data_IF_798726852682
#
_entry.id   IF_798726852682
#
_cell.length_a   1.000
_cell.length_b   1.000
_cell.length_c   1.000
_cell.angle_alpha   90.00
_cell.angle_beta   90.00
_cell.angle_gamma   90.00
#
_symmetry.space_group_name_H-M   'P 1'
#
loop_
_entity.id
_entity.type
_entity.pdbx_description
1 polymer ?
#
# COMPACT_ATOMS: atom_id res chain seq x y z
N UNK A 1 -18.29 2.84 10.06
CA UNK A 1 -18.37 2.33 8.50
C UNK A 1 -18.00 3.46 7.53
N UNK A 2 -16.67 3.65 6.99
CA UNK A 2 -16.21 4.01 5.77
C UNK A 2 -15.76 3.24 4.80
N UNK A 3 -15.84 1.36 4.48
CA UNK A 3 -15.13 1.12 3.96
C UNK A 3 -15.52 1.28 2.67
N UNK A 4 -16.79 1.37 1.77
CA UNK A 4 -16.76 1.72 0.65
C UNK A 4 -16.44 2.70 -0.41
N UNK A 5 -16.11 4.22 1.07
CA UNK A 5 -15.73 5.18 0.29
C UNK A 5 -14.41 5.59 -0.31
N UNK A 6 -13.48 5.11 0.32
CA UNK A 6 -11.95 5.19 -0.04
C UNK A 6 -11.61 3.51 -1.27
N UNK A 7 -12.37 2.39 -1.04
CA UNK A 7 -12.26 1.75 -2.14
C UNK A 7 -12.58 2.37 -3.46
N UNK A 8 -13.40 2.60 -3.28
CA UNK A 8 -14.16 2.94 -4.06
C UNK A 8 -13.50 4.52 -4.71
N UNK A 9 -13.08 5.33 -4.05
CA UNK A 9 -12.28 6.62 -4.53
C UNK A 9 -11.03 5.95 -5.58
N UNK A 10 -9.81 4.89 -4.36
CA UNK A 10 -9.18 4.72 -5.09
C UNK A 10 -9.24 3.79 -6.23
N UNK A 11 -10.07 2.83 -6.23
CA UNK A 11 -10.89 1.79 -6.95
C UNK A 11 -10.25 0.41 -7.06
N UNK A 12 -9.41 0.52 -5.39
CA UNK A 12 -8.77 -1.28 -4.82
C UNK A 12 -9.08 -0.94 -3.68
N UNK A 13 -8.94 -2.03 -2.92
CA UNK A 13 -9.03 -2.14 -1.79
C UNK A 13 -7.72 -2.82 -1.46
N UNK A 14 -6.98 -3.49 -2.28
CA UNK A 14 -5.59 -4.02 -1.85
C UNK A 14 -4.58 -2.09 -1.87
N UNK A 15 -4.75 -1.73 -2.50
CA UNK A 15 -4.60 0.41 -2.17
C UNK A 15 -4.37 0.74 -1.18
N UNK A 16 -5.81 1.00 -0.55
CA UNK A 16 -6.08 1.36 0.33
C UNK A 16 -5.62 0.35 1.83
N UNK A 17 -5.49 -0.49 1.99
CA UNK A 17 -5.10 -1.61 2.74
C UNK A 17 -3.52 -0.72 2.94
N UNK A 18 -2.83 -0.76 1.76
CA UNK A 18 -1.39 -0.67 1.73
C UNK A 18 -1.16 0.81 2.29
N UNK A 19 -2.15 1.49 2.22
CA UNK A 19 -2.08 3.32 2.70
C UNK A 19 -2.01 3.56 3.98
N UNK A 20 -2.80 2.01 4.60
CA UNK A 20 -3.32 2.20 6.01
C UNK A 20 -2.23 2.12 6.65
N UNK A 21 -1.83 0.81 6.14
CA UNK A 21 -0.65 0.11 6.41
C UNK A 21 0.56 1.20 6.82
N UNK A 22 1.01 1.83 5.71
CA UNK A 22 2.35 2.48 5.38
C UNK A 22 1.83 3.23 6.47
N UNK A 23 0.54 4.23 6.64
CA UNK A 23 0.82 5.73 7.53
C UNK A 23 0.46 5.22 8.76
N UNK A 24 -0.27 4.21 9.62
CA UNK A 24 -0.52 3.84 10.74
C UNK A 24 1.32 3.08 11.00
N UNK A 25 2.41 2.88 10.37
CA UNK A 25 3.34 2.51 10.65
C UNK A 25 5.00 3.47 10.50
N UNK A 26 3.95 4.57 9.69
CA UNK A 26 5.28 5.44 9.95
C UNK A 26 6.33 6.16 11.05
N UNK A 27 7.06 7.03 11.33
CA UNK A 27 8.11 6.57 9.90
C UNK A 27 8.77 4.95 10.02
N UNK A 28 8.53 4.21 9.41
CA UNK A 28 9.64 2.87 9.25
C UNK A 28 9.20 2.38 7.81
N UNK A 29 10.66 1.85 6.94
CA UNK A 29 10.47 1.18 5.99
C UNK A 29 9.98 0.04 5.88
N UNK A 30 9.74 -0.35 4.70
CA UNK A 30 8.81 -2.20 4.48
C UNK A 30 9.60 -2.59 3.00
N UNK A 31 10.23 -3.60 3.15
CA UNK A 31 9.84 -4.69 1.70
C UNK A 31 8.55 -4.53 1.28
N UNK A 32 9.03 -4.99 0.06
CA UNK A 32 7.45 -5.72 -0.75
C UNK A 32 6.55 -7.00 0.08
N UNK A 33 7.88 -7.93 0.63
CA UNK A 33 6.94 -9.10 1.29
C UNK A 33 6.75 -8.91 2.68
N UNK A 34 7.26 -7.87 3.78
CA UNK A 34 6.75 -7.78 4.88
C UNK A 34 5.48 -6.77 4.74
N UNK A 35 5.30 -6.16 3.84
CA UNK A 35 3.83 -5.51 3.70
C UNK A 35 3.13 -6.95 3.19
N UNK A 36 3.16 -7.84 2.17
CA UNK A 36 2.26 -8.83 1.94
C UNK A 36 2.05 -9.63 2.96
N UNK A 37 3.14 -10.17 3.47
CA UNK A 37 2.65 -11.12 4.93
C UNK A 37 1.85 -9.82 6.08
N UNK A 38 1.96 -8.82 6.38
CA UNK A 38 1.39 -8.14 7.22
C UNK A 38 0.06 -7.60 6.92
N UNK A 39 -0.30 -7.38 5.65
CA UNK A 39 -2.22 -7.75 4.98
C UNK A 39 -2.89 -8.26 4.41
N UNK A 40 -1.81 -9.61 4.42
CA UNK A 40 -2.02 -10.62 4.43
C UNK A 40 -2.77 -10.92 2.28
N UNK A 41 -1.85 -10.30 1.87
CA UNK A 41 -1.56 -10.58 0.06
C UNK A 41 -1.08 -10.51 -0.62
N UNK A 42 -0.89 -11.23 -2.64
CA UNK A 42 0.05 -11.63 -2.98
C UNK A 42 1.10 -10.47 -2.78
N UNK A 43 2.59 -10.97 -2.93
CA UNK A 43 3.26 -9.75 -2.86
C UNK A 43 3.57 -9.20 -4.29
N UNK A 44 3.28 -9.80 -5.34
CA UNK A 44 2.94 -9.39 -7.00
C UNK A 44 2.22 -8.60 -6.65
N UNK A 45 0.56 -8.35 -6.44
CA UNK A 45 -0.31 -7.36 -6.45
C UNK A 45 0.14 -5.88 -5.58
N UNK A 46 0.81 -6.56 -4.12
CA UNK A 46 1.87 -5.41 -3.74
C UNK A 46 2.47 -4.33 -4.21
N UNK A 47 3.61 -5.20 -5.52
CA UNK A 47 4.44 -4.47 -6.78
C UNK A 47 3.99 -3.80 -7.13
N UNK A 48 2.78 -4.42 -7.94
CA UNK A 48 1.76 -3.08 -8.55
C UNK A 48 1.61 -2.12 -8.15
N UNK A 49 0.31 -2.29 -6.84
CA UNK A 49 0.18 -1.07 -6.35
C UNK A 49 1.23 -0.05 -6.07
N UNK A 50 2.52 -0.50 -5.54
CA UNK A 50 3.00 0.09 -4.82
C UNK A 50 3.77 1.16 -6.23
N UNK A 51 3.69 0.57 -7.43
CA UNK A 51 3.93 1.48 -8.76
C UNK A 51 3.11 2.00 -8.87
N UNK A 52 1.82 2.12 -8.79
CA UNK A 52 0.82 3.39 -8.89
C UNK A 52 1.26 4.15 -8.43
N UNK A 53 1.06 4.04 -6.65
CA UNK A 53 1.46 4.64 -5.84
C UNK A 53 2.37 5.70 -5.48
N UNK A 54 3.95 4.88 -6.39
CA UNK A 54 4.79 6.06 -6.76
C UNK A 54 4.87 6.55 -7.78
N UNK A 55 3.92 6.10 -8.79
CA UNK A 55 3.13 7.37 -10.11
C UNK A 55 2.36 8.22 -9.47
N UNK A 56 1.71 8.37 -8.38
CA UNK A 56 1.05 9.69 -8.00
C UNK A 56 1.63 10.15 -6.86
N UNK A 57 2.98 10.01 -6.51
CA UNK A 57 3.85 10.24 -5.36
C UNK A 57 3.43 10.33 -3.95
N UNK A 58 2.48 9.34 -3.67
CA UNK A 58 2.08 9.10 -2.27
C UNK A 58 3.27 8.02 -1.59
N UNK A 59 3.98 7.72 -2.28
CA UNK A 59 5.03 6.61 -1.40
C UNK A 59 6.03 6.83 -2.36
N UNK A 60 7.27 7.02 -1.11
CA UNK A 60 8.52 7.07 -1.70
C UNK A 60 9.67 5.55 -1.68
N UNK A 61 10.26 5.44 -2.29
CA UNK A 61 10.80 4.41 -2.68
C UNK A 61 12.24 4.61 -1.99
N UNK A 62 12.46 4.58 -0.62
CA UNK A 62 14.17 4.55 -0.33
C UNK A 62 15.10 3.70 -0.97
N UNK A 63 15.91 4.05 -1.74
CA UNK A 63 17.14 2.92 -2.04
C UNK A 63 17.99 3.00 -0.93
N UNK A 64 18.23 2.04 0.02
CA UNK A 64 18.82 1.22 0.93
C UNK A 64 19.85 0.16 0.06
#
# INVERSE_FOLDING_TARGET
MSKPILDNLFGSKVRVKILKFLYRNYPADFSVREIAQRIQEKPQIIKEELVLLKQITIVRQNRK
#
